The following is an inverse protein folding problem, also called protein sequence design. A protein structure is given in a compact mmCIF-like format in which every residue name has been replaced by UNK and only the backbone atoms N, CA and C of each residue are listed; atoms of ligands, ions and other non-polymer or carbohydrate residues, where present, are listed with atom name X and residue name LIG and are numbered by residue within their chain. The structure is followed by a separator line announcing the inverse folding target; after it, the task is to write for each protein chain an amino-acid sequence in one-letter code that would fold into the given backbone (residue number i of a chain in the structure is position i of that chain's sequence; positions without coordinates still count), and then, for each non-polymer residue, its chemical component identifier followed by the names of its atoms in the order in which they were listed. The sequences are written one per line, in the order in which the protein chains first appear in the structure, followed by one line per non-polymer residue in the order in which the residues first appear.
data_IF_740002337159
#
_entry.id   IF_740002337159
#
_cell.length_a   1.000
_cell.length_b   1.000
_cell.length_c   1.000
_cell.angle_alpha   90.00
_cell.angle_beta   90.00
_cell.angle_gamma   90.00
#
_symmetry.space_group_name_H-M   'P 1'
#
loop_
_entity.id
_entity.type
_entity.pdbx_description
1 polymer ?
#
# COMPACT_ATOMS: atom_id res chain seq x y z
N UNK A 1 -11.63 -5.86 22.02
CA UNK A 1 -11.61 -5.89 20.65
C UNK A 1 -10.39 -6.69 19.83
N UNK A 2 -10.60 -7.34 18.72
CA UNK A 2 -9.81 -8.50 18.43
C UNK A 2 -8.99 -7.23 17.47
N UNK A 3 -7.92 -8.07 16.85
CA UNK A 3 -6.83 -6.88 15.70
C UNK A 3 -7.83 -6.54 14.80
N UNK A 4 -8.44 -7.59 14.03
CA UNK A 4 -8.96 -7.27 12.75
C UNK A 4 -10.32 -6.59 13.03
N UNK A 5 -10.73 -6.53 14.06
CA UNK A 5 -11.48 -5.26 14.89
C UNK A 5 -11.14 -4.19 14.79
N UNK A 6 -9.80 -3.62 15.07
CA UNK A 6 -8.95 -2.60 15.64
C UNK A 6 -8.68 -2.32 14.63
N UNK A 7 -8.01 -2.47 13.08
CA UNK A 7 -8.23 -1.96 12.44
C UNK A 7 -9.28 -1.76 11.59
N UNK A 8 -10.42 -2.28 11.60
CA UNK A 8 -11.34 -1.55 11.07
C UNK A 8 -12.04 -0.72 12.04
N UNK A 9 -12.05 -0.71 13.19
CA UNK A 9 -12.37 0.52 13.95
C UNK A 9 -11.35 2.00 13.66
N UNK A 10 -10.37 1.61 13.01
CA UNK A 10 -9.32 2.76 12.79
C UNK A 10 -9.81 3.65 11.46
N UNK A 11 -9.95 2.19 10.44
CA UNK A 11 -10.56 2.72 9.10
C UNK A 11 -12.56 3.28 9.27
N UNK A 12 -12.64 2.76 10.15
CA UNK A 12 -13.87 3.62 10.34
C UNK A 12 -14.42 4.79 11.29
N UNK A 13 -13.01 5.44 11.53
CA UNK A 13 -12.82 6.48 12.09
C UNK A 13 -13.55 6.46 14.35
N UNK A 14 -13.27 4.81 14.70
CA UNK A 14 -14.06 5.13 15.82
C UNK A 14 -12.88 4.85 16.79
N UNK A 15 -13.08 4.83 18.44
CA UNK A 15 -12.47 4.85 18.87
C UNK A 15 -12.20 3.37 19.17
N UNK A 16 -10.95 3.24 19.83
CA UNK A 16 -9.87 1.93 19.74
C UNK A 16 -9.52 1.93 20.90
N UNK A 17 -8.85 0.61 21.48
CA UNK A 17 -8.42 0.65 22.80
C UNK A 17 -6.83 0.96 22.80
N UNK A 18 -6.35 1.17 21.45
CA UNK A 18 -4.88 1.47 20.77
C UNK A 18 -4.81 1.77 19.38
N UNK A 19 -3.68 2.16 18.78
CA UNK A 19 -3.27 2.55 17.36
C UNK A 19 -3.31 1.62 16.61
N UNK A 20 -3.87 0.79 15.84
CA UNK A 20 -3.18 -0.32 14.98
C UNK A 20 -1.97 -0.26 14.18
N UNK A 21 -1.04 -1.36 14.17
CA UNK A 21 0.04 -1.38 13.60
C UNK A 21 0.56 -2.00 12.36
N UNK A 22 0.93 -1.64 11.38
CA UNK A 22 1.55 -2.56 10.18
C UNK A 22 2.90 -1.78 9.93
N UNK A 23 4.22 -2.73 10.11
CA UNK A 23 5.46 -2.45 9.51
C UNK A 23 5.85 -3.53 9.17
N UNK A 24 6.45 -3.44 7.73
CA UNK A 24 7.25 -3.86 6.70
C UNK A 24 8.48 -4.05 6.78
N UNK A 25 9.01 -5.33 6.59
CA UNK A 25 10.65 -5.02 6.72
C UNK A 25 11.20 -5.90 6.10
N UNK A 26 12.07 -5.13 5.05
CA UNK A 26 12.56 -5.99 3.64
C UNK A 26 13.06 -7.11 3.69
N UNK A 27 13.65 -7.73 3.08
CA UNK A 27 14.21 -9.27 3.10
C UNK A 27 15.46 -9.38 3.60
N UNK A 28 16.39 -8.33 3.13
CA UNK A 28 17.94 -8.03 3.36
C UNK A 28 17.91 -6.71 5.04
N UNK A 29 16.94 -6.47 5.16
CA UNK A 29 17.02 -5.96 6.76
C UNK A 29 16.30 -7.12 7.58
N UNK A 30 15.17 -7.90 7.79
CA UNK A 30 15.54 -9.43 8.06
C UNK A 30 16.75 -10.28 8.14
N UNK A 31 17.33 -9.91 7.21
CA UNK A 31 18.97 -11.22 7.18
C UNK A 31 19.64 -10.20 7.84
N UNK A 32 19.55 -9.09 8.26
CA UNK A 32 20.30 -8.53 9.13
C UNK A 32 20.23 -8.33 10.45
N UNK A 33 19.00 -8.63 10.66
CA UNK A 33 18.44 -8.95 12.21
C UNK A 33 18.81 -10.41 12.43
N UNK A 34 18.47 -11.23 11.76
CA UNK A 34 18.78 -12.65 11.67
C UNK A 34 20.18 -12.65 11.93
N UNK A 35 21.31 -12.42 11.49
CA UNK A 35 22.51 -12.29 11.33
C UNK A 35 23.31 -12.20 12.57
N UNK A 36 22.32 -10.96 13.34
CA UNK A 36 23.00 -10.43 14.87
C UNK A 36 22.49 -11.29 15.87
N UNK A 37 21.55 -12.23 15.11
CA UNK A 37 21.12 -13.33 16.56
C UNK A 37 19.68 -12.67 17.42
N UNK A 38 18.99 -11.23 16.45
CA UNK A 38 18.46 -10.69 17.30
C UNK A 38 16.80 -11.27 17.17
N UNK A 39 16.65 -12.07 16.25
CA UNK A 39 15.28 -12.44 16.35
C UNK A 39 15.22 -13.50 17.14
N UNK A 40 15.46 -14.14 18.08
CA UNK A 40 14.96 -14.98 19.29
C UNK A 40 14.45 -16.51 18.14
N UNK A 41 14.93 -16.94 17.06
CA UNK A 41 14.54 -17.94 16.32
C UNK A 41 13.34 -17.63 15.34
N UNK A 42 12.27 -16.43 15.81
CA UNK A 42 11.49 -16.02 15.56
C UNK A 42 11.13 -16.09 14.21
N UNK A 43 9.96 -16.34 13.49
CA UNK A 43 9.87 -15.83 11.46
C UNK A 43 9.63 -14.49 11.99
N UNK A 44 9.71 -13.61 10.56
CA UNK A 44 9.42 -12.39 10.39
C UNK A 44 7.68 -11.94 10.88
N UNK A 45 6.55 -12.84 11.05
CA UNK A 45 5.41 -12.57 11.16
C UNK A 45 5.37 -12.53 12.92
N UNK A 46 6.13 -13.34 13.31
CA UNK A 46 6.11 -13.28 14.98
C UNK A 46 7.01 -12.29 15.29
N UNK A 47 7.76 -11.77 14.69
CA UNK A 47 8.67 -11.09 14.84
C UNK A 47 8.07 -9.76 15.32
N UNK A 48 7.71 -9.30 14.30
CA UNK A 48 6.86 -7.93 13.81
C UNK A 48 5.63 -8.06 14.74
N UNK A 49 4.73 -8.73 14.52
CA UNK A 49 3.75 -9.12 14.99
C UNK A 49 2.73 -7.90 15.00
N UNK A 50 2.49 -8.11 13.84
CA UNK A 50 1.32 -6.82 13.04
C UNK A 50 -0.12 -6.69 13.41
N UNK A 51 -1.25 -6.23 13.26
CA UNK A 51 -2.50 -6.07 13.30
C UNK A 51 -2.99 -6.49 12.06
N UNK A 52 -2.18 -5.72 10.91
CA UNK A 52 -2.57 -6.53 9.51
C UNK A 52 -1.78 -7.73 9.12
N UNK A 53 -2.45 -8.76 8.35
CA UNK A 53 -1.35 -10.10 7.41
C UNK A 53 -1.76 -9.82 6.02
N UNK A 54 -0.53 -9.41 5.45
CA UNK A 54 0.09 -9.92 3.89
C UNK A 54 -1.01 -11.34 3.72
N UNK A 55 -1.99 -11.33 2.79
CA UNK A 55 -2.19 -12.11 1.62
C UNK A 55 -1.77 -11.88 0.29
N UNK A 56 -1.00 -12.86 0.22
CA UNK A 56 -0.18 -13.09 -1.45
C UNK A 56 -1.56 -13.85 -1.88
N UNK A 57 -1.85 -12.99 -2.90
CA UNK A 57 -2.79 -13.19 -4.06
C UNK A 57 -2.22 -12.93 -5.19
N UNK A 58 -2.41 -14.32 -6.45
CA UNK A 58 -2.20 -14.66 -7.62
C UNK A 58 -2.06 -13.07 -8.49
N UNK A 59 -1.59 -11.93 -8.96
CA UNK A 59 -1.19 -10.81 -9.78
C UNK A 59 -0.40 -11.15 -11.15
N UNK A 60 -0.64 -10.09 -12.10
CA UNK A 60 -0.28 -10.06 -13.02
C UNK A 60 0.62 -9.12 -13.58
N UNK A 61 1.52 -8.99 -14.07
CA UNK A 61 2.40 -7.84 -15.04
C UNK A 61 2.59 -8.03 -16.26
N UNK A 62 2.92 -7.04 -16.87
CA UNK A 62 3.92 -6.58 -18.08
C UNK A 62 5.27 -6.54 -17.65
N UNK A 63 5.99 -7.10 -18.45
CA UNK A 63 7.72 -6.24 -18.81
C UNK A 63 7.92 -6.58 -19.90
N UNK A 64 8.38 -5.50 -20.52
CA UNK A 64 8.78 -4.98 -21.76
C UNK A 64 7.62 -5.29 -23.05
N UNK A 65 6.94 -4.69 -23.30
CA UNK A 65 5.96 -4.73 -24.52
C UNK A 65 6.80 -4.59 -25.81
N UNK A 66 7.95 -4.01 -25.91
CA UNK A 66 8.90 -3.13 -27.13
C UNK A 66 8.05 -2.07 -27.77
N UNK A 67 8.41 -1.47 -28.60
CA UNK A 67 8.09 -0.84 -29.51
C UNK A 67 6.93 -0.63 -30.22
N UNK A 68 6.13 -1.71 -30.56
CA UNK A 68 4.54 -1.98 -30.84
C UNK A 68 3.61 -2.23 -30.10
N UNK A 69 3.24 -1.65 -28.65
CA UNK A 69 2.30 -1.81 -27.70
C UNK A 69 0.91 -1.26 -28.56
N UNK A 70 1.06 -0.82 -29.66
CA UNK A 70 -0.43 -0.12 -30.10
C UNK A 70 -0.89 -0.96 -31.13
N UNK A 71 0.05 -2.17 -31.34
CA UNK A 71 -0.68 -3.35 -32.02
C UNK A 71 -1.84 -3.96 -31.89
N UNK A 72 -2.60 -4.35 -32.71
CA UNK A 72 -3.67 -5.47 -32.32
C UNK A 72 -3.55 -6.93 -31.55
N UNK A 73 -2.46 -7.12 -31.94
CA UNK A 73 -2.06 -8.27 -31.11
C UNK A 73 -0.83 -8.16 -30.04
N UNK A 74 -1.33 -6.89 -29.02
CA UNK A 74 -1.04 -7.07 -27.57
C UNK A 74 -1.00 -7.93 -27.16
N UNK A 75 -0.24 -8.31 -26.02
CA UNK A 75 -0.12 -9.61 -25.55
C UNK A 75 -1.58 -9.96 -24.93
N UNK A 76 -2.42 -11.02 -25.18
CA UNK A 76 -3.63 -10.99 -24.32
C UNK A 76 -3.76 -11.87 -23.01
N UNK A 77 -2.42 -12.12 -22.27
CA UNK A 77 -1.93 -12.48 -21.48
C UNK A 77 -0.90 -11.67 -20.88
N UNK A 78 -0.70 -11.73 -19.59
CA UNK A 78 0.29 -11.31 -19.05
C UNK A 78 1.59 -12.22 -18.98
N UNK A 79 2.69 -11.44 -19.26
CA UNK A 79 4.24 -11.89 -19.86
C UNK A 79 4.73 -12.75 -18.37
N UNK A 80 3.97 -12.54 -17.01
CA UNK A 80 4.40 -12.96 -15.71
C UNK A 80 3.03 -12.85 -14.99
N UNK A 81 3.22 -13.96 -14.41
CA UNK A 81 2.19 -13.89 -12.98
C UNK A 81 2.97 -14.48 -12.00
N UNK A 82 2.65 -13.13 -11.15
CA UNK A 82 3.30 -13.00 -9.40
C UNK A 82 2.22 -12.95 -8.23
N UNK A 83 3.28 -13.67 -7.02
CA UNK A 83 1.93 -13.57 -6.60
C UNK A 83 2.16 -14.85 -5.51
N UNK A 84 1.37 -15.41 -4.64
CA UNK A 84 1.38 -16.95 -3.69
C UNK A 84 0.56 -17.85 -4.65
N UNK A 85 1.17 -18.94 -5.14
CA UNK A 85 0.36 -20.16 -5.93
C UNK A 85 -0.56 -20.00 -6.76
N UNK A 86 -1.75 -20.83 -6.99
CA UNK A 86 -2.52 -20.62 -7.93
C UNK A 86 -4.31 -20.45 -7.07
N UNK A 87 -5.38 -19.88 -7.88
CA UNK A 87 -6.83 -19.49 -7.11
C UNK A 87 -7.93 -20.68 -7.04
N UNK A 88 -7.05 -22.10 -7.22
CA UNK A 88 -7.76 -23.44 -6.84
C UNK A 88 -7.73 -23.79 -5.24
N UNK A 89 -6.17 -23.05 -4.57
CA UNK A 89 -6.69 -23.63 -3.29
C UNK A 89 -6.55 -22.43 -2.17
N UNK A 90 -6.56 -21.22 -3.33
CA UNK A 90 -6.49 -19.59 -2.38
C UNK A 90 -7.23 -19.54 -1.21
N UNK A 91 -8.84 -20.11 -1.75
CA UNK A 91 -9.70 -19.72 -1.03
C UNK A 91 -9.70 -20.79 0.51
N UNK A 92 -9.09 -22.19 0.33
CA UNK A 92 -9.35 -23.26 1.48
C UNK A 92 -7.91 -22.74 2.57
N UNK A 93 -6.65 -22.10 1.59
CA UNK A 93 -6.04 -21.63 2.43
C UNK A 93 -5.78 -20.53 3.44
N UNK A 94 -6.72 -19.68 2.72
CA UNK A 94 -7.29 -18.41 3.44
C UNK A 94 -8.22 -18.34 4.85
N UNK A 95 -8.86 -18.89 4.34
CA UNK A 95 -9.61 -19.65 5.54
C UNK A 95 -8.97 -20.77 6.67
N UNK A 96 -8.57 -21.36 6.19
CA UNK A 96 -7.69 -22.32 7.22
C UNK A 96 -6.44 -21.49 7.76
N UNK A 97 -5.78 -20.47 7.18
CA UNK A 97 -5.21 -19.49 8.22
C UNK A 97 -6.11 -18.45 9.08
N UNK A 98 -7.55 -17.89 8.29
CA UNK A 98 -8.23 -17.12 9.45
C UNK A 98 -8.53 -18.12 10.72
N UNK A 99 -8.66 -19.01 10.77
CA UNK A 99 -8.98 -20.05 11.82
C UNK A 99 -7.76 -20.10 12.91
N UNK A 100 -6.89 -19.49 12.26
CA UNK A 100 -5.29 -19.22 13.74
C UNK A 100 -5.12 -17.83 13.58
N UNK A 101 -5.61 -16.70 13.04
CA UNK A 101 -5.18 -15.51 13.05
C UNK A 101 -6.55 -14.24 13.39
N UNK A 102 -6.29 -13.93 13.93
CA UNK A 102 -7.48 -12.49 14.48
C UNK A 102 -6.68 -11.32 13.92
N UNK A 103 -5.83 -11.09 12.85
CA UNK A 103 -5.54 -9.89 12.29
C UNK A 103 -6.11 -10.00 10.97
N UNK A 104 -6.32 -8.51 10.81
CA UNK A 104 -6.93 -7.92 9.29
C UNK A 104 -6.24 -8.42 8.33
N UNK A 105 -6.43 -9.20 7.39
CA UNK A 105 -6.18 -9.78 5.86
C UNK A 105 -6.20 -8.94 4.99
N UNK A 106 -5.47 -8.32 4.28
CA UNK A 106 -4.69 -7.60 3.41
C UNK A 106 -4.43 -8.08 2.57
N UNK A 107 -4.99 -8.47 1.07
CA UNK A 107 -4.59 -9.02 -0.17
C UNK A 107 -3.92 -7.88 -1.20
N UNK A 108 -2.57 -8.17 -1.01
CA UNK A 108 -1.88 -7.36 -1.53
C UNK A 108 -1.60 -7.66 -3.01
N UNK A 109 -1.72 -6.35 -3.78
CA UNK A 109 -1.33 -6.93 -5.21
C UNK A 109 -0.47 -5.48 -5.79
N UNK A 110 0.79 -5.90 -6.49
CA UNK A 110 1.38 -4.55 -6.89
C UNK A 110 1.34 -4.38 -8.35
N UNK A 111 1.17 -2.84 -8.18
CA UNK A 111 1.45 -2.28 -9.73
C UNK A 111 -0.51 -2.42 -10.26
N UNK A 112 -0.85 -1.16 -10.10
CA UNK A 112 -2.23 -0.52 -10.37
C UNK A 112 -1.70 -0.62 -12.10
N UNK A 113 -3.18 -0.12 -12.65
CA UNK A 113 -2.71 0.15 -14.46
C UNK A 113 -1.65 1.20 -14.34
N UNK A 114 -1.82 2.47 -13.76
CA UNK A 114 -0.47 3.37 -14.30
C UNK A 114 0.70 2.24 -13.98
N UNK A 115 1.23 1.65 -13.11
CA UNK A 115 2.76 1.23 -12.64
C UNK A 115 2.76 0.15 -13.76
N UNK A 116 1.76 -0.99 -14.13
CA UNK A 116 1.78 -2.08 -15.30
C UNK A 116 2.01 -1.25 -16.71
N UNK A 117 1.59 -0.27 -16.86
CA UNK A 117 1.71 0.59 -18.12
C UNK A 117 3.07 1.22 -18.68
N UNK A 118 3.18 1.43 -16.89
CA UNK A 118 5.07 2.03 -17.60
C UNK A 118 6.08 0.87 -17.38
N UNK A 119 5.75 -0.05 -16.67
CA UNK A 119 6.51 -1.23 -16.92
C UNK A 119 6.45 -1.77 -17.63
N UNK A 120 5.52 -1.65 -18.78
CA UNK A 120 5.52 -2.31 -20.06
C UNK A 120 5.71 -1.31 -20.97
N UNK A 121 5.96 -0.33 -20.93
CA UNK A 121 6.36 0.90 -21.85
C UNK A 121 7.46 1.54 -21.75
N UNK A 122 8.12 1.03 -20.13
CA UNK A 122 8.84 2.08 -19.57
C UNK A 122 8.38 3.31 -19.26
N UNK A 123 8.76 4.07 -18.11
CA UNK A 123 8.21 5.55 -17.13
C UNK A 123 8.27 6.40 -18.32
N UNK A 124 9.37 6.95 -18.56
CA UNK A 124 9.76 8.31 -19.76
C UNK A 124 8.48 8.15 -20.69
N UNK A 125 8.75 6.80 -21.58
CA UNK A 125 7.89 6.24 -22.88
C UNK A 125 6.65 6.64 -22.29
N UNK A 126 6.11 5.97 -21.45
CA UNK A 126 4.56 6.44 -21.12
C UNK A 126 3.77 7.76 -20.95
N UNK A 127 4.86 8.48 -19.87
CA UNK A 127 4.49 9.49 -19.91
C UNK A 127 4.69 10.33 -20.98
N UNK A 128 4.74 10.53 -22.53
CA UNK A 128 5.20 11.46 -22.92
C UNK A 128 4.27 10.95 -23.76
N UNK A 129 4.27 9.29 -24.20
CA UNK A 129 2.64 8.68 -24.98
C UNK A 129 1.39 8.93 -24.00
N UNK A 130 1.59 9.64 -22.93
CA UNK A 130 0.24 10.41 -22.36
C UNK A 130 0.49 11.77 -22.43
N UNK A 131 1.23 12.57 -23.09
CA UNK A 131 0.82 13.84 -23.34
C UNK A 131 0.61 13.75 -24.58
N UNK A 132 1.74 13.14 -25.84
CA UNK A 132 1.31 13.11 -27.11
C UNK A 132 0.63 12.36 -28.11
N UNK A 133 0.12 10.92 -27.20
CA UNK A 133 -0.51 10.05 -27.71
C UNK A 133 -2.01 9.86 -26.90
N UNK A 134 -2.46 11.04 -25.92
CA UNK A 134 -3.21 10.35 -25.25
C UNK A 134 -4.53 9.47 -25.50
N UNK A 135 -4.62 9.32 -26.56
CA UNK A 135 -6.28 8.06 -26.87
C UNK A 135 -5.41 6.60 -27.14
N UNK A 136 -4.32 6.52 -27.39
CA UNK A 136 -3.34 5.38 -27.65
C UNK A 136 -2.89 4.99 -25.77
N UNK A 137 -2.35 5.85 -25.00
CA UNK A 137 -2.05 5.13 -23.61
C UNK A 137 -3.43 5.37 -23.06
N UNK A 138 -4.86 5.69 -23.24
CA UNK A 138 -5.91 5.73 -22.72
C UNK A 138 -6.10 3.87 -22.63
N UNK A 139 -6.31 3.85 -24.44
CA UNK A 139 -6.14 2.34 -25.04
C UNK A 139 -5.63 1.27 -23.73
N UNK A 140 -4.41 1.68 -23.73
CA UNK A 140 -3.32 0.43 -22.88
C UNK A 140 -4.22 0.38 -21.46
N UNK A 141 -4.31 1.85 -20.56
CA UNK A 141 -5.01 1.93 -19.53
C UNK A 141 -6.25 1.08 -19.34
N UNK A 142 -6.96 1.48 -20.05
CA UNK A 142 -8.51 0.49 -20.21
C UNK A 142 -8.09 -0.76 -20.30
N UNK A 143 -7.69 -1.29 -20.79
CA UNK A 143 -7.32 -2.93 -21.46
C UNK A 143 -6.77 -3.47 -20.15
N UNK A 144 -5.43 -2.71 -19.37
CA UNK A 144 -4.92 -3.07 -17.98
C UNK A 144 -5.99 -3.07 -16.68
N UNK A 145 -6.63 -2.19 -17.01
CA UNK A 145 -8.01 -2.18 -16.20
C UNK A 145 -8.93 -3.33 -15.65
N UNK A 146 -9.57 -3.62 -17.48
CA UNK A 146 -9.90 -4.85 -17.89
C UNK A 146 -9.54 -6.05 -16.85
N UNK A 147 -8.36 -6.09 -17.61
CA UNK A 147 -7.22 -7.68 -16.59
C UNK A 147 -7.60 -7.84 -15.07
N UNK A 148 -7.18 -6.27 -14.65
CA UNK A 148 -6.87 -5.91 -13.10
C UNK A 148 -8.71 -6.93 -12.52
N UNK A 149 -9.49 -6.03 -13.32
CA UNK A 149 -11.23 -6.70 -12.90
C UNK A 149 -11.21 -8.09 -12.51
N UNK A 150 -11.19 -8.26 -14.00
CA UNK A 150 -10.85 -10.13 -13.81
C UNK A 150 -10.15 -10.69 -13.08
N UNK A 151 -8.51 -10.15 -12.26
CA UNK A 151 -8.25 -10.63 -11.10
C UNK A 151 -8.67 -10.33 -9.97
N UNK A 152 -9.00 -9.34 -9.51
CA UNK A 152 -9.81 -8.82 -8.88
C UNK A 152 -11.08 -10.00 -8.55
N UNK A 153 -11.74 -10.16 -9.02
CA UNK A 153 -12.62 -11.33 -9.02
C UNK A 153 -12.43 -12.57 -8.23
N UNK A 154 -11.06 -12.53 -8.91
CA UNK A 154 -11.10 -13.92 -8.84
C UNK A 154 -10.99 -14.28 -7.47
N UNK A 155 -10.64 -13.59 -6.73
CA UNK A 155 -10.50 -13.97 -4.76
C UNK A 155 -11.16 -12.97 -4.33
N UNK A 156 -11.75 -11.79 -4.65
CA UNK A 156 -12.53 -10.73 -3.94
C UNK A 156 -14.43 -11.67 -3.69
N UNK A 157 -14.68 -12.61 -4.17
CA UNK A 157 -15.35 -13.84 -3.17
C UNK A 157 -15.05 -14.25 -1.92
N UNK A 158 -14.29 -14.26 -1.94
CA UNK A 158 -13.30 -14.71 -0.79
C UNK A 158 -13.63 -13.96 0.90
N UNK A 159 -14.39 -14.18 1.39
CA UNK A 159 -15.00 -13.54 2.95
C UNK A 159 -14.21 -13.36 3.99
N UNK A 160 -12.99 -14.34 4.23
CA UNK A 160 -12.10 -14.15 5.18
C UNK A 160 -10.69 -12.75 4.45
N UNK A 161 -11.04 -12.48 3.64
CA UNK A 161 -10.33 -10.98 3.37
C UNK A 161 -10.78 -9.79 3.38
N UNK A 162 -10.77 -8.79 4.31
CA UNK A 162 -11.12 -7.75 4.78
C UNK A 162 -10.24 -6.39 3.64
N UNK A 163 -9.38 -6.31 2.93
CA UNK A 163 -9.12 -5.26 2.43
C UNK A 163 -8.17 -5.72 0.69
N UNK A 164 -8.24 -4.89 0.44
CA UNK A 164 -7.16 -5.00 -0.70
C UNK A 164 -6.13 -3.64 -0.91
N UNK A 165 -5.03 -3.88 -1.03
CA UNK A 165 -3.78 -2.57 -1.29
C UNK A 165 -3.57 -2.80 -2.79
N UNK A 166 -4.04 -1.76 -3.35
CA UNK A 166 -3.23 -1.89 -5.03
C UNK A 166 -1.83 -0.68 -4.71
N UNK A 167 -1.10 -0.35 -5.55
CA UNK A 167 0.07 0.01 -5.81
C UNK A 167 -0.24 0.98 -7.12
N UNK A 168 0.31 2.10 -6.64
CA UNK A 168 0.13 3.03 -7.38
C UNK A 168 1.29 4.16 -7.64
N UNK A 169 2.18 4.70 -8.04
CA UNK A 169 3.46 4.89 -7.67
C UNK A 169 3.02 6.59 -8.86
N UNK A 170 2.57 7.34 -8.11
CA UNK A 170 2.08 8.64 -9.32
C UNK A 170 3.16 9.97 -9.04
N UNK A 171 3.60 10.04 -7.17
CA UNK A 171 4.03 11.15 -7.19
C UNK A 171 5.55 10.83 -7.41
N UNK A 172 6.52 11.68 -7.30
CA UNK A 172 7.97 11.63 -7.31
C UNK A 172 8.03 12.77 -5.10
N UNK A 173 9.31 13.09 -5.26
CA UNK A 173 10.00 13.47 -3.93
C UNK A 173 9.03 15.44 -3.63
N UNK A 174 9.10 15.50 -4.95
CA UNK A 174 8.78 17.22 -5.52
C UNK A 174 7.40 17.17 -5.32
N UNK A 175 6.43 16.26 -6.60
CA UNK A 175 5.33 16.58 -6.73
C UNK A 175 4.56 15.56 -7.76
N UNK A 176 3.79 15.61 -8.48
CA UNK A 176 2.99 14.69 -9.03
C UNK A 176 4.05 14.12 -10.33
N UNK A 177 4.10 13.00 -10.74
CA UNK A 177 4.68 12.40 -12.09
C UNK A 177 4.47 12.87 -13.42
N UNK A 178 2.67 13.69 -13.10
CA UNK A 178 2.09 14.25 -14.22
C UNK A 178 0.82 15.00 -13.69
N UNK A 179 0.58 16.08 -14.65
CA UNK A 179 -0.27 17.15 -14.15
C UNK A 179 -1.55 16.07 -13.51
N UNK A 180 -2.23 17.44 -12.46
CA UNK A 180 -3.36 16.76 -12.10
C UNK A 180 -4.73 16.72 -13.04
N UNK A 181 -4.44 17.27 -13.86
CA UNK A 181 -5.74 17.01 -15.14
C UNK A 181 -5.43 16.01 -15.80
N UNK A 182 -4.12 15.49 -16.02
CA UNK A 182 -3.59 13.91 -16.66
C UNK A 182 -3.99 12.71 -15.97
N UNK A 183 -4.04 12.99 -14.56
CA UNK A 183 -4.28 12.08 -13.52
C UNK A 183 -5.37 11.88 -13.27
N UNK A 184 -6.61 13.29 -13.02
CA UNK A 184 -8.19 13.06 -13.29
C UNK A 184 -8.45 12.32 -14.50
N UNK A 185 -7.92 12.79 -15.84
CA UNK A 185 -8.92 12.24 -17.05
C UNK A 185 -7.96 10.46 -17.67
N UNK A 186 -6.84 10.56 -17.32
CA UNK A 186 -6.51 9.09 -17.74
C UNK A 186 -5.99 8.00 -16.38
N UNK A 187 -5.76 8.37 -15.26
CA UNK A 187 -5.63 7.22 -14.22
C UNK A 187 -7.11 7.29 -13.31
N UNK A 188 -7.76 8.32 -12.59
CA UNK A 188 -9.11 8.39 -11.77
C UNK A 188 -9.92 7.24 -12.48
N UNK A 189 -10.70 7.62 -13.81
CA UNK A 189 -11.36 6.58 -14.23
C UNK A 189 -11.66 4.79 -13.91
N UNK A 190 -10.09 4.62 -14.22
CA UNK A 190 -9.36 3.31 -14.03
C UNK A 190 -8.87 2.85 -12.32
N UNK A 191 -8.64 3.65 -11.48
CA UNK A 191 -8.55 3.31 -10.18
C UNK A 191 -10.35 3.32 -9.45
N UNK A 192 -11.32 4.11 -10.26
CA UNK A 192 -12.59 4.40 -9.73
C UNK A 192 -13.09 3.15 -10.03
N UNK A 193 -12.88 2.52 -11.28
CA UNK A 193 -13.46 0.84 -11.42
C UNK A 193 -12.87 -0.17 -10.41
N UNK A 194 -11.98 -0.17 -9.85
CA UNK A 194 -11.39 -1.05 -9.13
C UNK A 194 -11.82 -0.93 -7.57
N UNK A 195 -11.64 0.35 -7.38
CA UNK A 195 -12.35 0.89 -5.90
C UNK A 195 -13.97 0.03 -5.69
N UNK A 196 -14.60 0.19 -6.82
CA UNK A 196 -15.97 0.62 -6.86
C UNK A 196 -16.38 -1.52 -6.83
N UNK A 197 -15.64 -2.29 -7.55
CA UNK A 197 -15.53 -3.26 -7.38
C UNK A 197 -15.28 -3.98 -6.03
N UNK A 198 -14.51 -3.46 -5.15
CA UNK A 198 -13.60 -4.02 -4.04
C UNK A 198 -14.66 -3.52 -3.36
N UNK A 199 -15.26 -2.34 -3.25
CA UNK A 199 -16.04 -1.76 -2.79
C UNK A 199 -17.65 -2.67 -2.14
N UNK A 200 -18.03 -3.18 -3.55
CA UNK A 200 -19.06 -4.53 -4.12
C UNK A 200 -19.13 -5.13 -3.48
N UNK A 201 -17.74 -5.79 -3.07
CA UNK A 201 -17.41 -6.91 -2.20
C UNK A 201 -17.43 -6.91 -1.06
N UNK A 202 -17.74 -5.62 -0.15
CA UNK A 202 -18.02 -5.24 1.49
C UNK A 202 -16.37 -5.29 1.90
N UNK A 203 -15.58 -4.74 1.15
CA UNK A 203 -14.09 -4.69 1.55
C UNK A 203 -13.34 -3.51 1.39
N UNK A 204 -12.52 -3.27 2.25
CA UNK A 204 -11.93 -1.58 2.08
C UNK A 204 -10.75 -1.94 1.08
N UNK A 205 -10.66 -0.33 0.45
CA UNK A 205 -9.80 -0.01 -0.52
C UNK A 205 -8.35 0.70 0.42
N UNK A 206 -6.81 0.05 0.05
CA UNK A 206 -6.56 0.30 0.88
C UNK A 206 -5.38 1.23 -1.24
N UNK A 207 -4.38 2.05 -0.87
CA UNK A 207 -3.72 2.77 -2.23
C UNK A 207 -1.93 3.02 -1.34
N UNK A 208 -1.59 2.33 -1.91
CA UNK A 208 -0.03 2.79 -1.96
C UNK A 208 0.61 3.57 -2.65
N UNK A 209 1.08 4.91 -2.89
CA UNK A 209 1.05 5.65 -3.49
C UNK A 209 2.61 7.06 -3.31
N UNK A 210 3.70 6.51 -3.11
CA UNK A 210 4.55 7.32 -2.80
C UNK A 210 4.76 8.42 -3.29
N UNK A 211 5.84 9.28 -2.64
CA UNK A 211 6.13 10.61 -3.30
C UNK A 211 4.77 11.69 -2.64
N UNK A 212 5.07 12.94 -2.90
CA UNK A 212 4.38 13.89 -3.08
C UNK A 212 3.07 13.94 -3.91
N UNK A 213 1.80 13.73 -3.27
CA UNK A 213 0.52 13.56 -4.07
C UNK A 213 -0.27 14.51 -3.70
N UNK A 214 0.33 15.21 -2.67
CA UNK A 214 -1.12 16.15 -1.93
C UNK A 214 -2.03 16.55 -2.90
N UNK A 215 -1.87 16.91 -3.84
CA UNK A 215 -2.83 17.30 -5.43
C UNK A 215 -3.94 16.49 -5.97
N UNK A 216 -3.80 15.43 -5.22
CA UNK A 216 -4.62 13.97 -5.77
C UNK A 216 -5.64 13.39 -4.46
N UNK A 217 -5.20 13.71 -3.38
CA UNK A 217 -6.05 13.14 -1.91
C UNK A 217 -7.45 13.70 -1.83
N UNK A 218 -7.74 15.09 -2.66
CA UNK A 218 -9.47 15.51 -2.78
C UNK A 218 -10.06 13.99 -3.43
N UNK A 219 -9.23 14.48 -4.97
CA UNK A 219 -10.15 13.30 -5.52
C UNK A 219 -9.96 11.75 -5.21
N UNK A 220 -8.50 11.17 -4.53
CA UNK A 220 -9.04 10.51 -3.53
C UNK A 220 -10.24 9.44 -2.31
N UNK A 221 -10.38 10.98 -1.68
CA UNK A 221 -11.42 11.10 -1.04
C UNK A 221 -12.62 11.43 -1.60
N UNK A 222 -12.74 12.00 -2.89
CA UNK A 222 -14.33 11.67 -3.26
C UNK A 222 -14.58 10.30 -4.09
N UNK A 223 -13.53 9.10 -3.92
CA UNK A 223 -13.68 8.01 -4.86
C UNK A 223 -13.46 6.95 -3.93
N UNK A 224 -13.94 7.69 -2.45
CA UNK A 224 -14.13 6.86 -1.40
C UNK A 224 -12.74 6.27 -0.35
N UNK A 225 -11.33 6.63 -0.95
CA UNK A 225 -10.38 5.54 -0.56
C UNK A 225 -10.62 5.53 0.60
N UNK A 226 -10.61 4.11 1.26
CA UNK A 226 -10.29 3.92 2.77
C UNK A 226 -8.91 3.82 3.85
N UNK A 227 -7.59 3.52 2.82
CA UNK A 227 -6.77 3.65 3.26
C UNK A 227 -6.49 4.46 2.48
N UNK A 228 -4.56 5.36 2.80
CA UNK A 228 -3.80 5.88 2.09
C UNK A 228 -2.51 5.56 2.59
N UNK A 229 -1.30 5.02 2.03
CA UNK A 229 0.04 4.84 2.24
C UNK A 229 0.72 4.52 0.88
N UNK A 230 2.13 5.53 1.36
CA UNK A 230 2.59 5.77 2.64
C UNK A 230 2.11 7.29 2.86
N UNK A 231 2.45 7.93 3.96
CA UNK A 231 2.60 9.26 4.20
C UNK A 231 3.94 9.88 4.47
N UNK A 232 4.33 10.26 3.59
CA UNK A 232 5.72 10.54 3.89
C UNK A 232 6.14 11.71 4.04
N UNK A 233 6.93 11.83 5.52
CA UNK A 233 7.08 13.31 6.25
C UNK A 233 7.99 14.12 5.22
N UNK A 234 9.29 13.69 3.94
CA UNK A 234 9.94 14.22 3.73
C UNK A 234 9.25 14.77 1.96
N UNK A 235 8.03 14.15 2.04
CA UNK A 235 7.32 14.79 0.57
C UNK A 235 5.92 15.52 0.75
N UNK A 236 5.53 15.01 1.85
CA UNK A 236 4.11 16.03 2.19
C UNK A 236 4.15 15.85 3.52
N UNK A 237 3.20 17.25 3.88
CA UNK A 237 3.25 17.88 5.50
C UNK A 237 2.49 16.83 6.38
N UNK A 238 2.52 15.82 7.16
CA UNK A 238 1.33 14.96 7.54
C UNK A 238 0.69 15.47 8.27
N UNK A 239 1.21 16.84 9.11
CA UNK A 239 -0.04 17.43 10.05
C UNK A 239 -0.99 18.16 8.96
N UNK A 240 -0.63 18.61 8.02
CA UNK A 240 -1.66 19.54 7.58
C UNK A 240 -2.77 18.52 6.72
N UNK A 241 -1.95 16.76 5.97
CA UNK A 241 -2.70 16.19 5.73
C UNK A 241 -3.56 15.20 6.41
N UNK A 242 -3.63 15.43 8.26
CA UNK A 242 -4.20 14.92 8.95
C UNK A 242 -5.63 15.82 9.48
N UNK A 243 -5.10 17.24 9.57
CA UNK A 243 -6.63 17.96 9.68
C UNK A 243 -7.15 18.75 8.52
N UNK A 244 -6.92 18.25 7.19
CA UNK A 244 -7.83 18.50 5.76
C UNK A 244 -8.05 17.00 5.78
N UNK A 245 -7.91 16.07 5.93
CA UNK A 245 -8.21 14.86 5.51
C UNK A 245 -8.82 13.44 6.69
N UNK A 246 -8.17 13.92 7.75
CA UNK A 246 -7.98 12.71 8.69
C UNK A 246 -9.81 12.32 9.49
N UNK A 247 -10.74 13.05 9.17
CA UNK A 247 -12.00 12.58 8.93
C UNK A 247 -12.80 11.77 8.38
N UNK A 248 -12.10 11.78 6.82
CA UNK A 248 -12.03 10.90 5.77
C UNK A 248 -11.45 9.90 5.21
N UNK A 249 -9.97 10.02 5.71
CA UNK A 249 -9.31 9.14 5.52
C UNK A 249 -8.56 8.36 5.69
N UNK A 250 -8.43 7.16 6.03
CA UNK A 250 -7.46 6.48 7.32
C UNK A 250 -5.67 6.84 6.40
N UNK A 251 -5.32 6.98 7.20
CA UNK A 251 -3.78 7.32 6.95
C UNK A 251 -2.74 5.70 7.35
N UNK A 252 -1.85 5.45 6.88
CA UNK A 252 -0.82 4.48 7.25
C UNK A 252 0.51 5.66 7.03
N UNK A 253 1.56 4.62 7.92
CA UNK A 253 2.71 5.31 7.68
C UNK A 253 3.42 6.55 8.56
N UNK A 254 3.84 7.27 8.06
CA UNK A 254 4.61 8.50 8.58
C UNK A 254 5.47 8.69 9.41
N UNK A 255 6.38 7.52 9.95
CA UNK A 255 7.58 7.71 10.76
C UNK A 255 8.93 7.34 9.09
N UNK A 256 9.46 8.89 9.26
CA UNK A 256 10.82 8.76 8.35
C UNK A 256 11.59 7.84 7.90
N UNK A 257 11.50 7.59 7.19
CA UNK A 257 12.71 6.11 6.31
C UNK A 257 13.75 6.84 5.66
N UNK A 258 13.76 8.22 5.07
CA UNK A 258 15.11 8.94 4.25
C UNK A 258 15.49 9.73 5.49
N UNK A 259 15.09 9.81 6.72
CA UNK A 259 16.12 10.45 7.50
C UNK A 259 16.30 9.68 9.24
N UNK A 260 15.13 9.98 9.76
CA UNK A 260 15.25 9.49 11.29
C UNK A 260 15.46 7.69 11.21
N UNK A 261 14.57 6.96 10.83
CA UNK A 261 15.22 5.77 10.97
C UNK A 261 16.30 5.11 10.19
N UNK A 262 17.25 5.61 9.36
CA UNK A 262 18.28 5.26 8.89
C UNK A 262 19.33 6.23 9.27
N UNK A 263 19.06 6.92 9.92
CA UNK A 263 20.28 8.11 10.60
C UNK A 263 20.18 8.33 11.86
N UNK A 264 18.86 8.49 12.39
CA UNK A 264 18.58 9.14 13.62
C UNK A 264 18.95 7.99 15.12
N UNK A 265 19.86 8.44 16.10
CA UNK A 265 19.03 7.66 17.38
C UNK A 265 18.01 6.61 18.01
N UNK A 266 18.51 6.08 18.68
CA UNK A 266 17.17 4.79 18.90
C UNK A 266 16.00 6.21 19.86
N UNK A 267 16.71 7.20 20.36
CA UNK A 267 16.05 7.97 21.20
C UNK A 267 15.42 8.98 20.15
N UNK A 268 15.83 9.67 19.11
CA UNK A 268 15.24 10.29 17.99
C UNK A 268 14.12 8.82 17.40
N UNK A 269 14.35 7.95 16.79
CA UNK A 269 13.78 6.86 16.29
C UNK A 269 11.93 6.95 17.32
N UNK A 270 12.31 7.15 19.04
CA UNK A 270 11.25 6.51 20.16
C UNK A 270 10.64 7.99 19.70
N UNK A 271 11.21 9.46 19.82
CA UNK A 271 10.84 10.61 20.04
C UNK A 271 9.79 10.80 18.82
N UNK A 272 10.29 10.74 17.47
CA UNK A 272 9.34 10.83 16.55
C UNK A 272 8.41 9.81 16.37
N UNK A 273 8.57 8.80 16.35
CA UNK A 273 7.30 7.54 16.75
C UNK A 273 5.86 8.23 17.63
N UNK A 274 6.83 8.45 18.47
CA UNK A 274 5.58 8.72 19.30
C UNK A 274 4.85 10.33 19.06
N UNK A 275 5.16 11.08 18.90
CA UNK A 275 4.88 11.83 18.04
C UNK A 275 4.44 12.16 16.62
N UNK A 276 4.53 11.29 15.68
CA UNK A 276 3.34 11.00 15.03
C UNK A 276 2.29 9.94 15.19
N UNK A 277 2.47 9.48 16.10
CA UNK A 277 1.57 8.52 16.85
C UNK A 277 0.60 9.34 17.38
N UNK A 278 0.89 10.35 18.33
CA UNK A 278 0.02 11.74 18.92
C UNK A 278 -0.58 12.46 18.24
N UNK A 279 -0.48 12.85 16.94
CA UNK A 279 -0.36 13.82 16.40
C UNK A 279 -1.42 12.65 14.87
N UNK A 280 -1.04 11.98 14.74
CA UNK A 280 -2.27 10.90 13.43
C UNK A 280 -3.16 10.02 14.12
N UNK A 281 -3.06 9.89 15.19
CA UNK A 281 -4.40 9.36 15.51
C UNK A 281 -5.31 9.77 16.60
N UNK A 282 -5.48 11.75 16.24
CA UNK A 282 -6.38 12.18 16.75
C UNK A 282 -7.87 12.09 16.44
N UNK A 283 -8.54 11.72 16.71
CA UNK A 283 -9.70 11.67 15.82
C UNK A 283 -10.01 9.95 15.24
N UNK A 284 -9.08 8.94 15.65
CA UNK A 284 -8.94 7.86 14.95
C UNK A 284 -8.74 8.15 13.06
N UNK A 285 -8.84 7.02 12.42
CA UNK A 285 -8.34 7.09 11.07
C UNK A 285 -6.53 7.05 11.10
N UNK A 286 -6.10 5.93 11.83
CA UNK A 286 -4.69 5.85 11.61
C UNK A 286 -3.77 4.43 11.44
N UNK A 287 -3.30 3.62 10.75
CA UNK A 287 -2.27 2.88 11.37
C UNK A 287 -0.99 3.22 11.53
N UNK A 288 -0.44 2.78 12.30
CA UNK A 288 1.15 3.28 12.54
C UNK A 288 2.21 2.34 11.97
N UNK A 289 3.19 3.24 11.37
CA UNK A 289 3.88 2.40 10.76
C UNK A 289 4.93 3.65 10.44
N UNK A 290 6.44 3.03 9.22
CA UNK A 290 6.98 3.90 8.48
C UNK A 290 6.57 3.79 7.62
N UNK A 291 7.17 4.86 7.00
CA UNK A 291 6.86 5.93 5.22
C UNK A 291 6.51 4.72 4.09
N UNK A 292 8.37 3.86 4.82
CA UNK A 292 7.75 2.56 3.90
C UNK A 292 8.54 1.64 4.28
N UNK A 293 8.63 0.54 3.41
CA UNK A 293 9.31 -0.53 4.12
C UNK A 293 10.79 -0.82 4.53
N UNK A 294 11.04 -1.26 5.72
CA UNK A 294 12.19 -0.79 6.26
C UNK A 294 13.40 -1.69 5.55
N UNK A 295 14.74 -0.92 4.58
CA UNK A 295 15.56 -1.77 4.45
C UNK A 295 17.02 -1.92 5.27
N UNK A 296 17.81 -2.18 4.48
CA UNK A 296 18.79 -2.86 5.20
C UNK A 296 19.99 -1.79 5.80
N UNK A 297 19.84 -0.46 5.06
CA UNK A 297 20.36 1.02 5.78
C UNK A 297 19.53 1.09 7.06
N UNK A 298 18.80 0.35 7.91
CA UNK A 298 18.65 1.13 8.73
C UNK A 298 19.06 0.08 10.41
N UNK A 299 19.46 0.59 11.31
CA UNK A 299 20.44 0.26 12.31
C UNK A 299 19.15 -0.79 13.03
N UNK A 300 19.62 -1.80 13.38
CA UNK A 300 18.70 -2.82 14.00
C UNK A 300 18.37 -2.59 15.75
N UNK A 301 18.87 -1.46 15.97
CA UNK A 301 18.62 -0.91 17.27
C UNK A 301 17.41 0.01 16.96
N UNK A 302 17.37 0.48 15.61
CA UNK A 302 16.40 1.70 15.56
C UNK A 302 15.18 0.98 14.68
N UNK A 303 15.30 -0.24 14.09
CA UNK A 303 13.73 -1.60 13.80
C UNK A 303 13.39 -1.79 15.53
N UNK A 304 13.89 -2.45 16.67
CA UNK A 304 13.77 -2.75 17.97
C UNK A 304 13.16 -1.54 18.18
N UNK A 305 13.23 -0.37 18.38
CA UNK A 305 12.74 0.81 18.96
C UNK A 305 12.13 1.09 18.40
N UNK A 306 11.50 1.24 16.61
CA UNK A 306 10.08 1.31 16.01
C UNK A 306 8.98 -0.04 16.87
N UNK A 307 9.49 -0.98 16.30
CA UNK A 307 8.79 -1.96 17.19
C UNK A 307 8.54 -1.86 18.82
N UNK A 308 9.03 -1.42 19.50
CA UNK A 308 8.42 -1.22 21.03
C UNK A 308 7.64 0.03 21.01
N UNK A 309 7.98 0.76 20.68
CA UNK A 309 6.83 1.98 20.79
C UNK A 309 5.91 1.78 19.89
N UNK A 310 5.66 0.77 18.35
CA UNK A 310 4.12 0.32 18.12
C UNK A 310 3.49 -0.36 18.59
N UNK A 311 4.22 -0.89 19.78
CA UNK A 311 3.47 -1.94 21.43
C UNK A 311 2.64 -0.97 22.20
N UNK A 312 3.62 0.07 22.36
CA UNK A 312 3.21 1.18 23.68
C UNK A 312 1.38 1.09 23.72
N UNK A 313 0.97 0.90 25.02
CA UNK A 313 -0.31 1.10 25.09
C UNK A 313 -0.30 2.92 25.10
N UNK A 314 -1.52 3.10 24.39
CA UNK A 314 -1.45 4.45 24.09
C UNK A 314 -2.04 5.04 25.36
#
# INVERSE_FOLDING_TARGET
MNRRELVKAAIAHRPAGRVPYFIDICADAWEALQSQGLTDGKTLEEFVNNDVQDIGVPWWTWYELGEDWTKPDFPSSPAKCIGCGNYTDLAKNIKELRQKSDKYFLARIYGSHFEKAYFARGIENFLADMAGEPQEARKLLNKIIDMNLVMLENFLAISEIDGVLLGSDWGSQLDLLMSPDTWQEMIRPGEQREYDLIHSYGKDVWVHSCGNIERVIPPLVEMKLDVLNPIQPEAMDIAKLKNLYGDKLTFWGGVSTQQTLPYGTPEAVKKESREVRALMSKGGGYIFGPAQGIQRDVPPANILTLLETARESG
#
